data_IF_360592863584
#
_entry.id   IF_360592863584
#
_cell.length_a   1.000
_cell.length_b   1.000
_cell.length_c   1.000
_cell.angle_alpha   90.00
_cell.angle_beta   90.00
_cell.angle_gamma   90.00
#
_symmetry.space_group_name_H-M   'P 1'
#
loop_
_entity.id
_entity.type
_entity.pdbx_description
1 polymer ?
#
# COMPACT_ATOMS: atom_id res chain seq x y z
N UNK A 1 -13.67 17.52 -17.74
CA UNK A 1 -13.25 16.78 -16.50
C UNK A 1 -12.28 15.24 -17.28
N UNK A 2 -10.92 15.75 -17.05
CA UNK A 2 -10.02 15.26 -18.36
C UNK A 2 -10.13 13.86 -18.16
N UNK A 3 -10.44 12.93 -19.63
CA UNK A 3 -10.37 11.68 -19.84
C UNK A 3 -8.92 11.00 -19.69
N UNK A 4 -8.39 10.60 -18.90
CA UNK A 4 -6.98 9.79 -18.49
C UNK A 4 -6.60 8.53 -20.41
N UNK A 5 -7.17 9.32 -21.61
CA UNK A 5 -6.45 8.39 -22.87
C UNK A 5 -5.03 8.02 -22.54
N UNK A 6 -4.59 6.36 -21.75
CA UNK A 6 -3.56 6.07 -21.90
C UNK A 6 -3.73 5.65 -23.62
N UNK A 7 -2.68 6.14 -24.29
CA UNK A 7 -2.15 5.48 -25.47
C UNK A 7 -1.62 4.06 -25.29
N UNK A 8 -2.48 3.36 -25.60
CA UNK A 8 -2.18 1.71 -25.84
C UNK A 8 -1.15 1.67 -26.78
N UNK A 9 -0.49 2.01 -27.14
CA UNK A 9 0.48 2.02 -28.43
C UNK A 9 2.14 2.28 -27.94
N UNK A 10 2.26 2.67 -26.71
CA UNK A 10 3.50 3.66 -25.84
C UNK A 10 3.70 2.87 -24.66
N UNK A 11 5.04 2.55 -24.41
CA UNK A 11 5.38 1.64 -23.42
C UNK A 11 5.31 3.15 -22.08
N UNK A 12 4.40 2.40 -20.98
CA UNK A 12 3.58 3.13 -20.09
C UNK A 12 4.65 3.31 -18.97
N UNK A 13 4.71 4.56 -18.25
CA UNK A 13 5.56 4.49 -17.04
C UNK A 13 4.98 3.76 -16.01
N UNK A 14 5.67 3.02 -15.11
CA UNK A 14 5.06 2.05 -14.35
C UNK A 14 4.27 2.63 -13.24
N UNK A 15 4.60 3.87 -12.71
CA UNK A 15 3.98 4.57 -11.83
C UNK A 15 2.73 5.49 -12.18
N UNK A 16 1.95 5.20 -13.34
CA UNK A 16 1.30 5.51 -14.35
C UNK A 16 0.23 4.09 -14.05
N UNK A 17 0.70 3.44 -14.14
CA UNK A 17 -0.20 1.43 -14.14
C UNK A 17 -0.34 1.19 -12.73
N UNK A 18 0.59 2.05 -11.61
CA UNK A 18 0.25 2.12 -10.55
C UNK A 18 -0.57 2.76 -10.24
N UNK A 19 -1.06 3.72 -10.39
CA UNK A 19 -2.28 5.12 -9.99
C UNK A 19 -3.09 4.44 -10.57
N UNK A 20 -3.12 3.60 -12.20
CA UNK A 20 -4.78 3.24 -11.97
C UNK A 20 -5.00 1.88 -11.43
N UNK A 21 -4.35 0.79 -11.08
CA UNK A 21 -4.14 0.10 -10.29
C UNK A 21 -4.90 0.74 -8.27
N UNK A 22 -4.07 1.77 -8.27
CA UNK A 22 -4.71 2.17 -6.60
C UNK A 22 -6.19 2.96 -7.09
N UNK A 23 -6.27 3.97 -8.12
CA UNK A 23 -7.80 4.14 -8.55
C UNK A 23 -8.80 3.55 -8.46
N UNK A 24 -9.10 2.18 -9.02
CA UNK A 24 -9.42 1.11 -9.21
C UNK A 24 -9.71 0.17 -7.98
N UNK A 25 -8.73 -0.29 -7.80
CA UNK A 25 -8.91 -0.57 -6.10
C UNK A 25 -10.00 0.23 -4.92
N UNK A 26 -9.58 1.35 -4.94
CA UNK A 26 -10.24 2.46 -3.99
C UNK A 26 -11.59 2.38 -4.63
N UNK A 27 -12.17 2.58 -6.56
CA UNK A 27 -13.28 2.42 -6.93
C UNK A 27 -13.86 0.97 -6.24
N UNK A 28 -13.57 -0.05 -6.25
CA UNK A 28 -13.78 -1.72 -5.51
C UNK A 28 -14.75 -1.47 -4.18
N UNK A 29 -13.40 -1.10 -3.71
CA UNK A 29 -13.63 -0.80 -1.76
C UNK A 29 -14.45 0.03 -1.88
N UNK A 30 -14.82 1.51 -2.15
CA UNK A 30 -16.21 1.83 -2.35
C UNK A 30 -17.51 1.64 -2.45
N UNK A 31 -17.81 0.69 -3.66
CA UNK A 31 -18.92 -0.30 -3.94
C UNK A 31 -19.14 -0.90 -2.68
N UNK A 32 -17.74 -1.78 -2.31
CA UNK A 32 -18.59 -2.48 -0.57
C UNK A 32 -18.51 -3.95 -0.95
N UNK A 33 -18.29 -4.44 -2.07
CA UNK A 33 -18.56 -6.15 -2.52
C UNK A 33 -17.54 -6.36 -2.83
N UNK A 34 -16.66 -5.85 -3.46
CA UNK A 34 -15.44 -6.21 -3.95
C UNK A 34 -13.90 -6.34 -3.60
N UNK A 35 -13.81 -6.89 -2.33
CA UNK A 35 -12.70 -6.88 -1.42
C UNK A 35 -11.71 -7.34 -1.80
N UNK A 36 -12.29 -8.82 -2.09
CA UNK A 36 -10.54 -9.72 -2.20
C UNK A 36 -10.06 -8.89 -3.66
N UNK A 37 -10.74 -8.30 -4.75
CA UNK A 37 -10.25 -7.46 -5.89
C UNK A 37 -9.53 -6.47 -5.66
N UNK A 38 -10.24 -5.55 -4.90
CA UNK A 38 -9.76 -3.96 -4.32
C UNK A 38 -8.29 -4.63 -3.43
N UNK A 39 -8.09 -5.80 -2.81
CA UNK A 39 -7.08 -6.47 -1.68
C UNK A 39 -5.93 -6.34 -3.00
N UNK A 40 -6.16 -7.02 -4.20
CA UNK A 40 -5.34 -7.59 -5.27
C UNK A 40 -4.61 -6.28 -6.17
N UNK A 41 -5.46 -5.24 -6.10
CA UNK A 41 -5.03 -4.46 -7.12
C UNK A 41 -4.33 -3.56 -6.10
N UNK A 42 -4.97 -3.19 -4.55
CA UNK A 42 -3.72 -2.64 -3.90
C UNK A 42 -2.51 -3.04 -3.41
N UNK A 43 -2.49 -4.27 -3.37
CA UNK A 43 -1.41 -4.80 -3.70
C UNK A 43 -0.05 -4.64 -4.46
N UNK A 44 -0.63 -4.68 -5.63
CA UNK A 44 -0.37 -4.51 -7.11
C UNK A 44 0.46 -2.73 -7.14
N UNK A 45 -0.13 -2.30 -6.95
CA UNK A 45 -0.15 -0.66 -6.72
C UNK A 45 0.97 -0.42 -5.36
N UNK A 46 0.78 -0.79 -4.37
CA UNK A 46 1.43 -0.86 -3.41
C UNK A 46 3.16 -1.25 -3.85
N UNK A 47 3.34 -2.49 -4.48
CA UNK A 47 4.39 -3.19 -4.93
C UNK A 47 5.43 -2.38 -5.55
N UNK A 48 4.51 -1.75 -6.76
CA UNK A 48 5.11 -1.06 -7.79
C UNK A 48 5.36 0.62 -7.72
N UNK A 49 4.68 1.60 -5.86
CA UNK A 49 5.08 2.77 -6.17
C UNK A 49 5.96 2.02 -5.15
N UNK A 50 6.26 1.22 -3.90
CA UNK A 50 7.60 0.73 -3.34
C UNK A 50 8.90 0.73 -4.13
N UNK A 51 9.00 -0.32 -5.32
CA UNK A 51 9.91 0.07 -6.20
C UNK A 51 10.40 1.11 -6.83
N UNK A 52 8.94 2.38 -7.34
CA UNK A 52 9.91 3.27 -7.53
C UNK A 52 10.49 4.28 -5.96
N UNK A 53 9.74 4.16 -4.92
CA UNK A 53 10.58 4.72 -4.24
C UNK A 53 11.71 4.85 -3.45
N UNK A 54 11.76 3.12 -3.32
CA UNK A 54 13.31 2.66 -3.61
C UNK A 54 14.47 2.91 -4.74
N UNK A 55 13.80 1.94 -5.87
CA UNK A 55 15.02 3.10 -6.61
C UNK A 55 14.95 4.86 -6.53
N UNK A 56 14.15 5.72 -5.69
CA UNK A 56 15.32 7.39 -5.29
C UNK A 56 15.56 6.78 -4.01
N UNK A 57 16.05 5.93 -3.14
CA UNK A 57 16.75 5.87 -2.18
C UNK A 57 15.69 5.91 -1.03
N UNK A 58 14.99 6.00 -1.01
CA UNK A 58 13.14 6.23 0.11
C UNK A 58 12.73 4.88 0.55
N UNK A 59 12.21 4.94 1.42
CA UNK A 59 11.82 3.82 2.29
C UNK A 59 10.41 3.72 2.18
N UNK A 60 9.84 2.72 1.65
CA UNK A 60 8.19 2.33 1.45
C UNK A 60 7.41 2.42 2.62
N UNK A 61 6.04 2.50 2.59
CA UNK A 61 5.51 2.07 4.03
C UNK A 61 5.03 0.44 4.62
N UNK A 62 5.43 -0.43 3.59
CA UNK A 62 5.82 -1.73 4.35
C UNK A 62 6.83 -2.12 5.03
N UNK A 63 8.36 -0.99 4.61
CA UNK A 63 9.35 -1.21 5.00
C UNK A 63 9.43 -0.56 6.32
N UNK A 64 8.82 0.56 6.49
CA UNK A 64 8.80 1.21 7.66
C UNK A 64 7.97 0.94 8.59
N UNK A 65 6.67 -0.13 7.75
CA UNK A 65 6.26 -0.77 9.06
C UNK A 65 6.48 -2.19 9.71
N UNK A 66 7.37 -2.60 8.88
CA UNK A 66 8.11 -3.90 9.20
C UNK A 66 9.48 -3.45 10.17
N UNK A 67 9.93 -2.23 10.10
CA UNK A 67 10.92 -1.51 10.98
C UNK A 67 10.60 -1.67 12.30
N UNK A 68 9.33 -0.87 12.64
CA UNK A 68 8.39 -0.26 13.36
C UNK A 68 8.03 -1.45 14.30
N UNK A 69 7.54 -2.43 13.73
CA UNK A 69 7.14 -3.54 14.45
C UNK A 69 8.05 -4.28 15.19
N UNK A 70 8.86 -4.55 14.48
CA UNK A 70 10.43 -5.59 14.77
C UNK A 70 10.96 -4.83 16.01
N UNK A 71 11.28 -3.18 16.11
CA UNK A 71 11.63 -2.60 16.96
C UNK A 71 10.77 -1.92 18.26
N UNK A 72 9.87 -2.06 18.30
CA UNK A 72 8.17 -1.91 19.26
C UNK A 72 8.28 -3.39 19.48
N UNK A 73 8.27 -4.55 19.15
CA UNK A 73 8.25 -5.77 20.08
C UNK A 73 8.63 -5.75 21.25
N UNK A 74 9.83 -5.58 21.70
CA UNK A 74 10.34 -6.31 22.22
C UNK A 74 9.85 -5.16 24.33
N UNK A 75 8.53 -3.65 23.60
CA UNK A 75 8.09 -2.93 24.25
C UNK A 75 6.84 -3.90 24.91
N UNK A 76 6.33 -4.65 23.76
CA UNK A 76 4.71 -5.46 23.89
C UNK A 76 5.27 -6.72 24.69
N UNK A 77 6.07 -7.36 24.32
CA UNK A 77 6.41 -8.41 24.91
C UNK A 77 7.98 -8.84 25.06
N UNK A 78 8.47 -8.27 27.00
CA UNK A 78 9.67 -8.35 26.82
C UNK A 78 10.44 -9.59 26.21
N UNK A 79 11.36 -9.35 25.16
CA UNK A 79 12.50 -10.45 24.63
C UNK A 79 12.79 -9.84 23.79
N UNK A 80 13.63 -10.94 22.72
CA UNK A 80 14.31 -10.64 21.14
C UNK A 80 13.41 -9.48 20.28
N UNK A 81 13.31 -8.87 19.81
CA UNK A 81 12.98 -8.44 18.21
C UNK A 81 12.08 -9.49 17.41
N UNK A 82 11.16 -9.21 17.09
CA UNK A 82 10.46 -10.02 15.94
C UNK A 82 11.17 -10.51 15.22
N UNK A 83 11.57 -11.50 14.18
CA UNK A 83 12.11 -11.79 12.93
C UNK A 83 11.65 -11.14 12.07
N UNK A 84 12.05 -9.75 11.79
CA UNK A 84 11.52 -9.49 10.24
C UNK A 84 10.92 -9.85 9.14
N UNK A 85 11.27 -11.09 8.63
CA UNK A 85 11.36 -12.15 7.74
C UNK A 85 9.18 -12.70 8.40
N UNK A 86 9.39 -13.22 9.81
CA UNK A 86 7.94 -13.47 10.17
C UNK A 86 6.96 -12.23 10.04
N UNK A 87 7.20 -10.94 10.51
CA UNK A 87 6.71 -9.94 10.63
C UNK A 87 6.29 -9.64 9.05
N UNK A 88 7.00 -9.41 7.70
CA UNK A 88 6.65 -9.55 6.35
C UNK A 88 5.64 -10.64 6.23
N UNK A 89 5.89 -11.92 6.20
CA UNK A 89 4.90 -12.71 6.35
C UNK A 89 3.54 -12.54 6.84
N UNK A 90 3.45 -12.26 8.18
CA UNK A 90 2.47 -11.72 8.69
C UNK A 90 1.20 -11.29 8.19
N UNK A 91 1.93 -9.86 7.79
CA UNK A 91 1.49 -8.48 7.25
C UNK A 91 1.05 -8.66 6.11
N UNK A 92 0.93 -9.62 4.81
CA UNK A 92 0.68 -9.86 3.67
C UNK A 92 0.19 -11.43 3.90
N UNK A 93 -0.10 -12.18 5.15
CA UNK A 93 -0.84 -13.29 5.23
C UNK A 93 -2.12 -13.48 3.94
N UNK A 94 -3.24 -12.20 4.58
CA UNK A 94 -4.21 -12.67 3.98
C UNK A 94 -3.79 -12.30 2.01
N UNK A 95 -3.06 -11.33 1.66
CA UNK A 95 -2.75 -11.59 0.36
C UNK A 95 -2.18 -12.96 -0.18
N UNK A 96 -1.82 -13.14 0.96
CA UNK A 96 -0.62 -14.84 0.33
C UNK A 96 -1.60 -15.89 0.02
N UNK A 97 -2.86 -15.71 1.41
CA UNK A 97 -3.52 -16.43 1.24
C UNK A 97 -4.77 -17.02 0.35
N UNK A 98 -4.94 -15.71 -0.56
CA UNK A 98 -5.37 -15.81 -1.61
C UNK A 98 -4.94 -16.17 -2.59
N UNK A 99 -3.60 -16.03 -3.12
CA UNK A 99 -2.69 -16.28 -3.86
C UNK A 99 -2.26 -18.10 -4.18
N UNK A 100 -1.92 -18.93 -2.94
CA UNK A 100 -1.63 -20.31 -2.67
C UNK A 100 -3.08 -20.94 -2.48
N UNK A 101 -2.97 -22.13 -2.88
CA UNK A 101 -4.05 -23.42 -2.46
C UNK A 101 -3.61 -23.59 -0.93
N UNK A 102 -5.19 -23.30 -0.10
CA UNK A 102 -5.00 -24.10 1.05
C UNK A 102 -5.30 -25.14 1.28
N UNK A 103 -4.54 -26.04 1.85
CA UNK A 103 -4.79 -27.57 2.17
C UNK A 103 -6.81 -28.07 1.95
N UNK A 104 -7.50 -26.43 3.35
CA UNK A 104 -8.80 -26.78 2.99
C UNK A 104 -9.53 -25.96 2.28
N UNK A 105 -8.79 -25.36 0.99
CA UNK A 105 -9.73 -24.51 0.18
C UNK A 105 -10.34 -23.25 0.12
N UNK A 106 -10.13 -22.92 1.83
CA UNK A 106 -10.87 -21.81 2.31
C UNK A 106 -9.96 -20.45 2.60
N UNK A 107 -10.27 -19.72 2.70
CA UNK A 107 -9.76 -18.05 2.67
C UNK A 107 -10.32 -17.65 4.32
N UNK A 108 -9.69 -16.87 5.38
CA UNK A 108 -10.50 -16.81 6.66
C UNK A 108 -9.38 -15.14 6.65
N UNK A 109 -10.07 -14.32 6.56
CA UNK A 109 -9.77 -13.24 6.97
C UNK A 109 -10.86 -12.10 6.95
N UNK A 110 -10.91 -11.14 7.25
CA UNK A 110 -11.69 -9.96 7.09
C UNK A 110 -11.52 -9.18 5.56
N UNK A 111 -12.51 -9.66 4.35
CA UNK A 111 -11.62 -8.96 3.24
C UNK A 111 -11.40 -7.48 3.52
N UNK A 112 -12.43 -7.04 3.78
CA UNK A 112 -12.56 -5.10 4.23
C UNK A 112 -11.67 -4.82 4.53
N UNK A 113 -11.29 -5.20 6.08
CA UNK A 113 -10.07 -4.70 6.35
C UNK A 113 -8.61 -4.89 5.95
N UNK A 114 -9.00 -6.36 5.46
CA UNK A 114 -7.50 -6.30 4.58
C UNK A 114 -6.98 -5.78 3.64
N UNK A 115 -7.99 -5.10 2.58
CA UNK A 115 -8.49 -4.31 1.87
C UNK A 115 -7.90 -3.06 1.98
N UNK A 116 -8.09 -2.67 3.28
CA UNK A 116 -8.29 -1.33 3.80
C UNK A 116 -6.66 -0.86 4.23
N UNK A 117 -5.81 -2.04 5.05
CA UNK A 117 -4.67 -2.01 5.27
C UNK A 117 -3.48 -2.26 3.82
N UNK A 118 -4.12 -2.76 3.25
CA UNK A 118 -3.26 -2.95 1.91
C UNK A 118 -3.59 -1.26 1.28
N UNK A 119 -4.71 -0.83 1.11
CA UNK A 119 -4.81 0.78 0.68
C UNK A 119 -4.42 1.86 1.19
N UNK A 120 -4.19 2.00 2.85
CA UNK A 120 -3.58 2.66 3.30
C UNK A 120 -1.99 2.68 3.10
N UNK A 121 -1.32 1.35 2.82
CA UNK A 121 0.06 1.47 2.46
C UNK A 121 0.28 2.20 0.87
N UNK A 122 -0.88 1.55 0.34
CA UNK A 122 -0.54 1.73 -1.31
C UNK A 122 -0.96 3.51 -1.26
N UNK A 123 -1.92 4.26 -0.98
CA UNK A 123 -1.98 5.77 -0.88
C UNK A 123 -1.12 6.45 0.29
N UNK A 124 -0.02 5.72 1.03
CA UNK A 124 1.03 6.22 1.89
C UNK A 124 1.97 6.66 0.79
N UNK A 125 2.31 5.48 0.30
CA UNK A 125 3.38 5.41 -1.22
C UNK A 125 2.75 6.45 -2.03
N UNK A 126 2.15 6.41 -2.21
CA UNK A 126 1.36 7.51 -3.61
C UNK A 126 1.94 8.68 -3.75
N UNK A 127 1.68 8.92 -2.06
CA UNK A 127 2.14 10.49 -1.68
C UNK A 127 3.53 11.18 -1.34
N UNK A 128 3.67 9.92 -1.13
CA UNK A 128 5.59 10.30 -1.00
C UNK A 128 6.04 10.09 -2.52
N UNK A 129 5.44 9.44 -3.70
CA UNK A 129 5.72 9.22 -4.80
C UNK A 129 5.30 10.42 -5.80
N UNK A 130 4.55 11.12 -5.18
CA UNK A 130 4.35 12.49 -5.79
C UNK A 130 4.99 13.68 -5.81
N UNK A 131 6.30 13.32 -4.61
CA UNK A 131 7.56 14.35 -4.60
C UNK A 131 8.72 13.66 -5.81
N UNK A 132 8.41 12.82 -6.72
CA UNK A 132 9.50 12.44 -8.07
C UNK A 132 8.89 12.36 -9.22
N UNK A 133 7.30 12.10 -9.27
CA UNK A 133 7.13 11.61 -10.28
C UNK A 133 5.34 12.71 -10.74
N UNK A 134 4.85 12.96 -11.53
CA UNK A 134 3.73 14.02 -11.73
C UNK A 134 2.46 13.16 -11.79
N UNK A 135 2.09 12.67 -10.35
CA UNK A 135 1.09 11.98 -10.09
C UNK A 135 0.19 13.12 -9.84
N UNK A 136 -1.61 13.00 -9.92
CA UNK A 136 -2.03 13.98 -9.75
C UNK A 136 -2.73 13.58 -8.73
N UNK A 137 -3.34 14.00 -7.63
CA UNK A 137 -4.19 13.64 -6.36
C UNK A 137 -6.01 13.18 -6.87
N UNK A 138 -6.22 11.99 -7.24
CA UNK A 138 -7.55 11.96 -7.41
C UNK A 138 -8.77 12.24 -6.27
N UNK A 139 -9.80 12.36 -6.37
CA UNK A 139 -11.29 12.43 -5.95
C UNK A 139 -11.18 10.96 -4.93
N UNK A 140 -11.01 10.15 -5.41
CA UNK A 140 -10.51 9.11 -4.58
C UNK A 140 -9.61 8.83 -3.64
N UNK A 141 -8.82 9.34 -4.14
CA UNK A 141 -7.50 9.03 -2.96
C UNK A 141 -7.77 10.14 -2.26
N UNK A 142 -8.08 11.56 -2.49
CA UNK A 142 -8.39 12.41 -1.70
C UNK A 142 -9.46 11.93 -0.79
N UNK A 143 -10.76 11.28 -0.88
CA UNK A 143 -11.92 10.80 0.23
C UNK A 143 -11.45 9.82 0.60
N UNK A 144 -10.07 9.03 0.51
CA UNK A 144 -9.89 8.06 1.40
C UNK A 144 -9.16 8.22 2.49
N UNK A 145 -8.44 9.34 2.22
CA UNK A 145 -7.71 10.04 3.18
C UNK A 145 -8.66 11.23 4.28
N UNK A 146 -9.85 11.73 3.95
CA UNK A 146 -10.77 12.66 4.56
C UNK A 146 -11.89 11.77 5.14
N UNK A 147 -11.70 10.46 5.19
CA UNK A 147 -12.85 9.42 5.51
C UNK A 147 -12.44 8.75 6.82
N UNK A 148 -10.96 8.56 7.14
CA UNK A 148 -10.72 7.48 7.59
C UNK A 148 -9.39 7.54 8.65
N UNK A 149 -8.62 9.09 7.85
CA UNK A 149 -7.43 8.79 8.34
C UNK A 149 -6.99 10.78 8.40
N UNK A 150 -7.28 11.58 9.82
CA UNK A 150 -6.80 12.57 10.19
C UNK A 150 -5.92 12.24 11.03
N UNK A 151 -4.56 11.25 10.60
CA UNK A 151 -3.43 11.57 11.41
C UNK A 151 -2.23 10.29 10.81
N UNK A 152 -2.45 10.13 9.86
CA UNK A 152 -1.18 9.37 9.83
C UNK A 152 -0.51 9.13 8.08
N UNK A 153 -0.59 10.11 7.71
CA UNK A 153 0.24 10.54 6.10
C UNK A 153 1.58 10.78 6.81
N UNK A 154 2.58 9.30 6.58
CA UNK A 154 4.15 9.70 7.33
C UNK A 154 5.29 9.67 5.96
N UNK A 155 5.41 10.65 5.54
CA UNK A 155 6.17 10.93 4.39
C UNK A 155 7.43 10.96 5.22
N UNK A 156 8.70 10.16 5.15
CA UNK A 156 9.66 10.63 5.90
C UNK A 156 10.63 11.92 5.21
N UNK A 157 10.17 12.56 4.10
CA UNK A 157 10.37 14.15 4.08
C UNK A 157 10.14 14.70 5.35
N UNK A 158 9.73 14.85 5.96
CA UNK A 158 8.47 15.54 7.43
C UNK A 158 10.32 15.66 8.81
N UNK A 159 11.19 14.89 8.47
CA UNK A 159 12.54 14.30 9.14
C UNK A 159 12.97 16.13 9.04
N UNK A 160 13.98 16.56 9.78
CA UNK A 160 14.55 17.59 9.68
C UNK A 160 15.83 17.29 9.33
N UNK A 161 17.08 17.39 8.32
CA UNK A 161 17.70 16.54 8.22
C UNK A 161 18.75 16.99 9.41
N UNK A 162 19.38 15.73 10.16
CA UNK A 162 20.56 15.92 10.24
C UNK A 162 21.76 16.64 10.26
N UNK A 163 21.96 17.26 10.77
CA UNK A 163 23.29 18.55 10.07
C UNK A 163 24.94 17.46 10.69
#
# INVERSE_FOLDING_TARGET
MDEWVLDHGLAQPQYLVAAELLDTALKLFYVGECYYAALHLAGGAEELLAKLLEGQGRTAAFADMVEAVVTLSPLVDPGDPLDPKWVKWRLNEARNATKHDRPDGHVRFDPRAEAQDLLDRAVSNYYCAMEYVPLPETVLIRRFLGHEHLGKLWCPSDQPGTG
#
